data_IF_886689663729
#
_entry.id   IF_886689663729
#
_cell.length_a   1.000
_cell.length_b   1.000
_cell.length_c   1.000
_cell.angle_alpha   90.00
_cell.angle_beta   90.00
_cell.angle_gamma   90.00
#
_symmetry.space_group_name_H-M   'P 1'
#
loop_
_entity.id
_entity.type
_entity.pdbx_description
1 polymer ?
#
# COMPACT_ATOMS: atom_id res chain seq x y z
N UNK A 1 11.78 3.55 21.21
CA UNK A 1 13.09 4.52 20.18
C UNK A 1 12.25 4.57 18.46
N UNK A 2 11.68 5.81 18.65
CA UNK A 2 10.67 5.95 17.21
C UNK A 2 11.79 6.00 16.15
N UNK A 3 10.80 5.44 15.21
CA UNK A 3 11.20 5.32 13.56
C UNK A 3 11.27 6.55 13.39
N UNK A 4 11.88 7.51 13.53
CA UNK A 4 12.39 8.59 12.85
C UNK A 4 13.39 8.76 11.92
N UNK A 5 12.78 8.50 10.24
CA UNK A 5 13.25 8.72 9.16
C UNK A 5 12.82 7.70 7.79
N UNK A 6 12.60 6.27 8.18
CA UNK A 6 12.09 5.55 7.29
C UNK A 6 10.68 5.31 6.84
N UNK A 7 10.51 5.72 6.10
CA UNK A 7 8.79 5.83 5.68
C UNK A 7 8.46 4.32 5.59
N UNK A 8 7.44 3.69 6.70
CA UNK A 8 6.84 2.40 6.70
C UNK A 8 6.92 1.36 5.50
N UNK A 9 6.44 2.11 3.79
CA UNK A 9 7.04 1.35 2.92
C UNK A 9 9.12 1.06 2.97
N UNK A 10 9.65 1.67 3.10
CA UNK A 10 11.19 1.38 2.89
C UNK A 10 11.22 0.44 4.15
N UNK A 11 10.74 0.60 5.53
CA UNK A 11 10.91 -0.72 6.45
C UNK A 11 10.81 -1.72 6.44
N UNK A 12 9.62 -1.70 5.38
CA UNK A 12 8.91 -3.25 4.81
C UNK A 12 9.77 -3.41 4.15
N UNK A 13 10.57 -2.89 3.10
CA UNK A 13 10.99 -2.93 2.00
C UNK A 13 12.49 -3.49 2.56
N UNK A 14 13.31 -3.46 3.72
CA UNK A 14 14.24 -3.57 4.47
C UNK A 14 14.46 -4.81 4.66
N UNK A 15 13.06 -4.83 5.54
CA UNK A 15 12.33 -6.40 5.93
C UNK A 15 12.60 -7.59 5.32
N UNK A 16 11.97 -7.47 3.84
CA UNK A 16 12.28 -8.45 2.84
C UNK A 16 13.64 -9.16 3.11
N UNK A 17 13.41 -10.65 2.93
CA UNK A 17 14.54 -11.42 2.35
C UNK A 17 15.37 -10.91 1.50
N UNK A 18 16.51 -10.36 1.24
CA UNK A 18 17.18 -10.52 0.08
C UNK A 18 17.64 -11.51 -0.70
N UNK A 19 16.52 -11.67 -2.11
CA UNK A 19 16.87 -13.06 -2.83
C UNK A 19 18.25 -12.63 -3.80
N UNK A 20 19.10 -13.22 -3.85
CA UNK A 20 20.50 -13.06 -4.44
C UNK A 20 19.74 -13.60 -6.16
N UNK A 21 20.18 -12.88 -7.22
CA UNK A 21 20.15 -13.22 -8.61
C UNK A 21 20.31 -12.34 -9.91
N UNK A 22 20.19 -12.57 -10.34
CA UNK A 22 21.00 -11.74 -12.16
C UNK A 22 19.78 -10.90 -12.81
N UNK A 23 18.74 -11.02 -12.30
CA UNK A 23 17.30 -10.39 -12.68
C UNK A 23 17.39 -9.27 -12.32
N UNK A 24 17.97 -8.73 -11.23
CA UNK A 24 17.68 -7.85 -10.59
C UNK A 24 16.17 -7.15 -10.71
N UNK A 25 15.67 -7.94 -9.76
CA UNK A 25 14.21 -7.71 -9.87
C UNK A 25 13.80 -7.30 -8.41
N UNK A 26 13.31 -6.31 -8.04
CA UNK A 26 12.67 -5.97 -6.56
C UNK A 26 12.02 -7.09 -6.16
N UNK A 27 10.88 -7.59 -6.73
CA UNK A 27 10.18 -8.32 -5.94
C UNK A 27 9.70 -10.16 -6.80
N UNK A 28 10.86 -10.94 -6.15
CA UNK A 28 10.98 -12.36 -6.77
C UNK A 28 10.93 -12.86 -5.37
N UNK A 29 10.67 -14.49 -6.03
CA UNK A 29 11.01 -16.03 -5.40
C UNK A 29 12.01 -16.54 -6.08
N UNK A 30 12.07 -16.21 -6.95
CA UNK A 30 13.36 -16.63 -7.41
C UNK A 30 14.71 -16.38 -7.52
N UNK A 31 14.73 -15.13 -7.32
CA UNK A 31 15.98 -14.28 -8.08
C UNK A 31 16.30 -13.91 -9.91
N UNK A 32 15.25 -14.74 -10.21
CA UNK A 32 15.73 -15.08 -12.04
C UNK A 32 14.55 -14.53 -12.34
N UNK A 33 13.30 -14.84 -11.96
CA UNK A 33 12.05 -13.95 -12.47
C UNK A 33 10.74 -12.97 -11.65
N UNK A 34 10.40 -12.22 -12.40
CA UNK A 34 9.17 -11.61 -11.41
C UNK A 34 8.60 -11.87 -10.42
N UNK A 35 7.92 -11.86 -9.57
CA UNK A 35 7.34 -12.05 -8.70
C UNK A 35 5.64 -12.49 -9.50
N UNK A 36 5.79 -13.96 -9.03
CA UNK A 36 4.26 -14.76 -9.63
C UNK A 36 3.79 -16.05 -8.65
N UNK A 37 3.04 -16.50 -9.17
CA UNK A 37 2.28 -17.55 -8.22
C UNK A 37 0.67 -16.42 -7.26
N UNK A 38 0.39 -15.84 -7.69
CA UNK A 38 -0.12 -14.96 -6.05
C UNK A 38 -1.85 -16.05 -6.31
N UNK A 39 -2.13 -16.74 -6.66
CA UNK A 39 -3.18 -17.53 -6.30
C UNK A 39 -2.89 -18.91 -4.92
N UNK A 40 -1.68 -19.52 -5.12
CA UNK A 40 -0.44 -19.77 -3.74
C UNK A 40 -0.57 -19.45 -2.91
N UNK A 41 0.29 -17.87 -3.60
CA UNK A 41 0.67 -17.13 -2.19
C UNK A 41 -0.72 -16.75 -1.26
N UNK A 42 -1.85 -16.31 -1.83
CA UNK A 42 -3.24 -15.97 -1.12
C UNK A 42 -3.73 -16.92 -0.19
N UNK A 43 -3.74 -18.25 -0.83
CA UNK A 43 -4.21 -19.70 -0.06
C UNK A 43 -3.11 -19.68 1.23
N UNK A 44 -2.09 -19.17 0.97
CA UNK A 44 -0.91 -19.76 1.94
C UNK A 44 -1.04 -18.56 3.36
N UNK A 45 -1.74 -16.73 2.35
CA UNK A 45 -2.20 -15.89 3.43
C UNK A 45 -3.22 -16.54 4.35
N UNK A 46 -4.48 -16.70 3.09
CA UNK A 46 -5.34 -17.36 4.18
C UNK A 46 -5.29 -18.37 5.41
N UNK A 47 -4.23 -19.28 5.21
CA UNK A 47 -4.07 -20.28 6.05
C UNK A 47 -3.46 -19.42 7.54
N UNK A 48 -2.45 -18.58 6.79
CA UNK A 48 -1.99 -17.81 8.28
C UNK A 48 -3.01 -17.11 8.95
N UNK A 49 -3.59 -16.37 8.26
CA UNK A 49 -4.39 -15.32 8.57
C UNK A 49 -5.63 -16.58 9.61
N UNK A 50 -6.10 -17.05 9.26
CA UNK A 50 -6.72 -18.08 9.87
C UNK A 50 -6.15 -18.88 11.42
N UNK A 51 -5.06 -19.07 11.10
CA UNK A 51 -3.67 -19.86 12.44
C UNK A 51 -3.74 -18.41 13.57
N UNK A 52 -3.38 -17.37 12.64
CA UNK A 52 -3.48 -16.23 13.86
C UNK A 52 -4.89 -15.80 14.73
N UNK A 53 -5.87 -16.15 13.86
CA UNK A 53 -7.40 -15.27 14.29
C UNK A 53 -7.49 -16.76 15.48
N UNK A 54 -7.39 -18.18 14.93
CA UNK A 54 -7.32 -19.19 15.77
C UNK A 54 -6.38 -19.20 17.39
N UNK A 55 -5.14 -18.44 16.89
CA UNK A 55 -4.68 -18.35 18.49
C UNK A 55 -4.59 -17.29 19.40
N UNK A 56 -5.29 -16.09 18.58
CA UNK A 56 -6.02 -14.88 19.49
C UNK A 56 -7.43 -15.18 20.21
N UNK A 57 -8.46 -16.21 19.37
CA UNK A 57 -9.48 -16.41 20.34
C UNK A 57 -9.60 -17.69 20.63
N UNK A 58 -8.79 -18.72 20.61
CA UNK A 58 -8.65 -20.00 21.15
C UNK A 58 -10.00 -21.17 20.33
N UNK A 59 -10.49 -20.19 19.57
CA UNK A 59 -11.73 -21.36 18.96
C UNK A 59 -11.09 -21.22 17.08
N UNK A 60 -12.25 -22.33 16.90
CA UNK A 60 -12.31 -21.96 15.30
C UNK A 60 -12.58 -20.96 15.00
N UNK A 61 -11.78 -20.33 13.91
CA UNK A 61 -12.22 -19.06 13.12
C UNK A 61 -12.53 -19.52 11.71
N UNK A 62 -13.25 -18.79 11.23
CA UNK A 62 -13.70 -18.52 9.69
C UNK A 62 -13.41 -17.15 9.06
N UNK A 63 -12.51 -16.98 8.02
CA UNK A 63 -12.23 -16.03 7.18
C UNK A 63 -13.78 -15.35 6.10
N UNK A 64 -13.73 -14.33 5.90
CA UNK A 64 -14.90 -13.62 5.18
C UNK A 64 -14.41 -14.01 3.76
N UNK A 65 -15.06 -14.14 2.57
CA UNK A 65 -14.92 -14.30 1.36
C UNK A 65 -14.30 -13.33 1.00
N UNK A 66 -12.81 -12.76 0.42
CA UNK A 66 -12.08 -12.32 -0.31
C UNK A 66 -10.95 -12.49 -1.07
N UNK A 67 -10.50 -11.21 -1.66
CA UNK A 67 -9.45 -11.56 -2.88
C UNK A 67 -8.46 -10.61 -3.07
N UNK A 68 -7.41 -10.75 -3.65
CA UNK A 68 -5.81 -9.78 -3.63
C UNK A 68 -6.59 -8.66 -3.99
N UNK A 69 -7.71 -8.22 -5.36
CA UNK A 69 -7.69 -6.87 -5.54
C UNK A 69 -9.00 -5.88 -4.40
N UNK A 70 -9.56 -6.56 -3.40
CA UNK A 70 -9.93 -6.12 -2.37
C UNK A 70 -8.95 -5.22 -1.92
N UNK A 71 -7.62 -5.43 -1.31
CA UNK A 71 -6.70 -4.79 -1.10
C UNK A 71 -6.63 -3.36 -1.52
N UNK A 72 -6.82 -3.34 -3.12
CA UNK A 72 -6.88 -2.13 -3.77
C UNK A 72 -8.11 -1.41 -3.88
N UNK A 73 -9.24 -2.17 -3.62
CA UNK A 73 -9.94 -1.16 -2.76
C UNK A 73 -10.34 -0.37 -1.33
N UNK A 74 -9.76 -1.55 -0.65
CA UNK A 74 -9.90 -0.94 0.58
C UNK A 74 -8.94 0.64 0.47
N UNK A 75 -7.42 0.28 -0.11
CA UNK A 75 -6.72 1.41 -0.34
C UNK A 75 -7.33 2.58 -0.49
N UNK A 76 -8.20 2.23 -2.26
CA UNK A 76 -8.70 3.37 -3.01
C UNK A 76 -10.51 4.20 -1.79
N UNK A 77 -10.60 3.68 -0.81
CA UNK A 77 -11.77 4.05 -0.63
C UNK A 77 -11.12 4.69 0.70
N UNK A 78 -10.27 4.10 1.55
CA UNK A 78 -9.50 4.51 2.89
C UNK A 78 -8.57 5.79 2.09
N UNK A 79 -7.80 6.51 0.66
CA UNK A 79 -7.84 7.33 1.16
C UNK A 79 -8.48 8.23 0.58
N UNK A 80 -10.15 8.01 -0.01
CA UNK A 80 -11.45 8.77 -0.06
C UNK A 80 -11.75 9.44 0.98
N UNK A 81 -11.73 8.36 2.14
CA UNK A 81 -12.14 8.82 3.74
C UNK A 81 -11.02 9.95 3.90
N UNK A 82 -9.95 9.70 3.92
CA UNK A 82 -8.70 10.66 4.19
C UNK A 82 -8.81 11.88 3.44
N UNK A 83 -9.49 12.12 2.66
CA UNK A 83 -9.53 13.67 1.95
C UNK A 83 -8.49 13.28 0.50
N UNK A 84 -8.40 12.71 -0.24
CA UNK A 84 -7.65 12.60 -1.05
C UNK A 84 -8.38 12.46 -2.37
N UNK A 85 -8.29 13.40 -3.14
CA UNK A 85 -8.91 13.86 -4.42
C UNK A 85 -8.75 12.61 -5.69
N UNK A 86 -9.89 11.98 -5.68
CA UNK A 86 -10.30 10.94 -7.17
C UNK A 86 -9.23 11.09 -7.99
N UNK A 87 -8.75 12.03 -8.36
CA UNK A 87 -7.71 11.87 -9.44
C UNK A 87 -6.29 11.38 -9.19
N UNK A 88 -5.93 11.84 -7.70
CA UNK A 88 -4.86 11.19 -7.32
C UNK A 88 -4.56 9.88 -7.33
N UNK A 89 -5.76 9.16 -6.44
CA UNK A 89 -6.67 8.21 -5.92
C UNK A 89 -6.30 6.90 -7.39
N UNK A 90 -6.36 7.71 -8.41
CA UNK A 90 -6.44 6.66 -9.88
C UNK A 90 -5.34 6.59 -9.65
N UNK A 91 -4.54 7.72 -10.32
CA UNK A 91 -2.90 7.66 -10.52
C UNK A 91 -2.24 6.81 -9.61
N UNK A 92 -2.12 6.88 -8.22
CA UNK A 92 -1.73 5.76 -7.18
C UNK A 92 -1.80 4.48 -8.10
N UNK A 93 -3.13 3.87 -7.87
CA UNK A 93 -3.92 3.19 -8.59
C UNK A 93 -3.12 2.82 -9.87
N UNK A 94 -2.41 3.66 -10.39
CA UNK A 94 -2.06 3.30 -12.26
C UNK A 94 -3.55 3.32 -12.89
N UNK A 95 -4.84 3.17 -12.51
CA UNK A 95 -5.81 3.28 -13.46
C UNK A 95 -5.34 4.10 -14.89
N UNK A 96 -5.90 3.51 -16.06
CA UNK A 96 -5.41 4.21 -17.07
C UNK A 96 -7.41 3.95 -18.19
N UNK A 97 -7.85 3.47 -17.26
CA UNK A 97 -9.36 3.39 -17.65
C UNK A 97 -10.03 4.51 -16.34
N UNK A 98 -11.14 4.94 -16.70
CA UNK A 98 -11.87 5.68 -15.53
C UNK A 98 -11.76 7.25 -16.00
N UNK A 99 -11.60 7.86 -14.59
CA UNK A 99 -11.96 9.36 -14.89
C UNK A 99 -10.72 9.69 -15.95
N UNK A 100 -9.48 9.16 -16.63
CA UNK A 100 -8.11 9.09 -17.28
C UNK A 100 -8.68 8.37 -18.44
N UNK A 101 -9.70 8.26 -18.97
CA UNK A 101 -10.36 7.35 -20.11
C UNK A 101 -10.44 8.68 -20.84
N UNK A 102 -10.20 8.33 -22.42
CA UNK A 102 -11.12 8.97 -23.43
C UNK A 102 -10.15 10.59 -23.80
N UNK A 103 -10.41 11.64 -23.87
CA UNK A 103 -9.77 12.90 -24.36
C UNK A 103 -8.85 13.15 -22.94
N UNK A 104 -10.02 13.12 -21.66
CA UNK A 104 -9.06 13.22 -20.08
C UNK A 104 -7.36 12.80 -19.97
N UNK A 105 -7.34 11.60 -20.81
CA UNK A 105 -6.39 11.30 -20.84
C UNK A 105 -5.56 11.75 -21.55
N UNK A 106 -5.71 12.18 -23.00
CA UNK A 106 -5.31 12.40 -24.11
C UNK A 106 -4.05 14.74 -23.71
N UNK A 107 -4.76 14.69 -22.86
CA UNK A 107 -4.45 16.12 -22.06
C UNK A 107 -3.84 16.21 -20.80
N UNK A 108 -4.38 14.88 -19.91
CA UNK A 108 -3.52 15.10 -18.91
C UNK A 108 -2.84 14.22 -18.49
N UNK A 109 -1.63 15.26 -19.02
CA UNK A 109 -0.13 14.25 -19.13
C UNK A 109 0.67 14.27 -17.77
N UNK A 110 0.03 15.31 -16.80
CA UNK A 110 0.72 15.37 -15.77
C UNK A 110 0.73 14.19 -14.79
N UNK A 111 2.10 14.10 -14.00
CA UNK A 111 2.25 12.68 -13.47
C UNK A 111 1.86 12.22 -12.11
N UNK A 112 1.26 13.15 -11.62
CA UNK A 112 1.11 13.21 -9.98
C UNK A 112 1.97 12.98 -9.13
N UNK A 113 3.28 12.85 -9.39
CA UNK A 113 4.39 12.65 -8.42
C UNK A 113 4.27 12.85 -7.36
N UNK A 114 3.83 14.09 -6.86
CA UNK A 114 4.32 14.42 -5.71
C UNK A 114 2.80 14.33 -4.81
N UNK A 115 2.14 14.42 -5.41
CA UNK A 115 0.74 14.53 -5.21
C UNK A 115 0.35 12.78 -5.10
N UNK A 116 0.44 11.92 -5.54
CA UNK A 116 1.14 10.73 -5.32
C UNK A 116 1.77 10.06 -3.65
N UNK A 117 2.82 10.87 -3.69
CA UNK A 117 3.75 10.91 -2.84
C UNK A 117 3.19 10.84 -1.58
N UNK A 118 2.41 12.28 -1.39
CA UNK A 118 1.60 12.59 -0.13
C UNK A 118 0.69 11.86 0.30
N UNK A 119 -0.31 11.64 -0.87
CA UNK A 119 -1.67 10.38 -0.67
C UNK A 119 -0.61 9.02 0.03
N UNK A 120 0.07 8.57 -0.66
CA UNK A 120 0.72 7.38 -0.29
C UNK A 120 1.11 7.92 1.32
N UNK A 121 1.84 8.77 2.13
CA UNK A 121 2.73 8.88 2.93
C UNK A 121 1.19 9.00 4.21
N UNK A 122 0.06 9.82 3.96
CA UNK A 122 -1.24 10.09 4.61
C UNK A 122 -1.98 8.59 4.69
N UNK A 123 -1.88 7.60 4.00
CA UNK A 123 -1.97 6.61 3.75
C UNK A 123 -1.51 5.43 5.04
N UNK A 124 -0.04 5.12 4.57
CA UNK A 124 1.01 5.23 5.72
C UNK A 124 1.01 5.00 6.89
N UNK A 125 1.21 6.55 7.83
CA UNK A 125 0.42 7.38 8.66
C UNK A 125 -0.65 6.27 9.36
N UNK A 126 -2.14 6.30 8.10
CA UNK A 126 -3.36 6.17 8.88
C UNK A 126 -2.86 4.37 9.77
N UNK A 127 -1.95 3.77 8.26
CA UNK A 127 -2.23 2.20 8.40
C UNK A 127 -0.85 2.21 9.74
N UNK A 128 0.18 2.50 10.08
CA UNK A 128 0.38 2.99 11.36
C UNK A 128 0.48 2.89 12.63
N UNK A 129 -1.10 3.67 12.80
CA UNK A 129 -2.34 4.12 13.70
C UNK A 129 -2.95 3.00 14.03
N UNK A 130 -3.02 2.23 12.57
CA UNK A 130 -3.97 1.48 13.00
C UNK A 130 -3.55 -0.15 13.65
N UNK A 131 -2.22 -0.32 12.89
CA UNK A 131 -1.06 -1.20 13.78
C UNK A 131 -0.66 -1.51 15.04
N UNK A 132 -0.12 0.14 15.42
CA UNK A 132 0.35 0.48 16.65
C UNK A 132 -1.06 0.52 17.61
N UNK A 133 -2.02 0.96 17.24
CA UNK A 133 -3.20 1.14 18.32
C UNK A 133 -2.98 2.90 19.03
N UNK A 134 -1.53 3.67 18.41
CA UNK A 134 -1.22 4.74 19.28
C UNK A 134 -1.63 5.65 17.79
N UNK A 135 -2.45 7.09 18.77
CA UNK A 135 -3.01 7.76 18.06
C UNK A 135 -1.85 8.79 17.32
N UNK A 136 -2.39 9.32 15.94
CA UNK A 136 -1.31 10.35 15.10
C UNK A 136 -0.84 11.38 16.65
N UNK A 137 0.25 11.19 16.48
CA UNK A 137 1.23 11.93 17.34
C UNK A 137 0.78 13.91 16.79
N UNK A 138 0.21 14.49 17.82
CA UNK A 138 -0.65 15.72 17.50
C UNK A 138 0.66 17.02 16.42
N UNK A 139 1.87 16.52 15.56
CA UNK A 139 2.90 17.20 14.66
C UNK A 139 2.63 16.56 13.93
N UNK A 140 2.43 17.49 13.26
CA UNK A 140 2.01 17.40 11.44
C UNK A 140 3.21 18.25 10.69
N UNK A 141 4.44 17.94 10.07
CA UNK A 141 5.41 18.92 9.94
C UNK A 141 4.82 19.77 8.70
N UNK A 142 4.50 21.02 8.82
CA UNK A 142 3.85 21.42 7.62
C UNK A 142 5.30 22.03 6.36
N UNK A 143 4.85 21.59 5.72
CA UNK A 143 5.68 21.72 4.13
C UNK A 143 5.99 22.76 4.06
N UNK A 144 6.60 23.52 4.54
CA UNK A 144 6.95 25.16 4.25
C UNK A 144 6.80 25.26 2.54
N UNK A 145 5.92 25.97 2.35
CA UNK A 145 5.70 26.00 0.94
C UNK A 145 6.75 26.78 0.02
N UNK A 146 7.54 26.49 -0.87
CA UNK A 146 8.70 27.60 -1.21
C UNK A 146 7.95 28.50 -1.87
N UNK A 147 8.03 30.22 -1.10
CA UNK A 147 7.49 31.30 -1.46
C UNK A 147 8.79 31.54 -2.76
N UNK A 148 7.97 31.21 -3.51
CA UNK A 148 8.91 32.26 -5.09
C UNK A 148 7.91 33.96 -4.83
#
# INVERSE_FOLDING_TARGET
MGRIGTTLALAELEALPRIAGAGGHVFTTTGQTPASGFSRAKRNLDKAMLAAAQAETGAESSLPAWRLHDLRRTTASGMAKLGINLPVIEKVLNHTSGSFAGIVGVYQRHSFADEKRCALDVWARFLDQLVTGEPAGNVVPMVSGART
#
